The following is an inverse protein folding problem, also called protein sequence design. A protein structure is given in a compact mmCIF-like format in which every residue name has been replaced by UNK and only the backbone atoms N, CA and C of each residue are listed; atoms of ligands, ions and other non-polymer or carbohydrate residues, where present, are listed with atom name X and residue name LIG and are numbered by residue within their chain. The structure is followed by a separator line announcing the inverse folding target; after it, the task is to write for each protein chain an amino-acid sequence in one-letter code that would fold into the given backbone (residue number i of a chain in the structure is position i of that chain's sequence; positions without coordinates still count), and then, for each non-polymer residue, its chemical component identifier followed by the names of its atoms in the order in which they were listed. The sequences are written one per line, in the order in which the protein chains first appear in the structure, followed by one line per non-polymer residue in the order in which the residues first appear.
data_IF_544435643608
#
_entry.id   IF_544435643608
#
_cell.length_a   1.000
_cell.length_b   1.000
_cell.length_c   1.000
_cell.angle_alpha   90.00
_cell.angle_beta   90.00
_cell.angle_gamma   90.00
#
_symmetry.space_group_name_H-M   'P 1'
#
loop_
_entity.id
_entity.type
_entity.pdbx_description
1 polymer ?
#
# COMPACT_ATOMS: atom_id res chain seq x y z
N UNK A 1 -1.13 -15.59 -10.58
CA UNK A 1 -0.27 -13.98 -10.59
C UNK A 1 -0.94 -13.42 -10.47
N UNK A 2 -1.42 -12.46 -9.39
CA UNK A 2 -2.58 -11.39 -9.19
C UNK A 2 -1.81 -10.04 -9.25
N UNK A 3 -2.29 -9.20 -10.28
CA UNK A 3 -2.02 -7.88 -10.45
C UNK A 3 -3.43 -6.63 -9.73
N UNK A 4 -3.10 -6.39 -8.82
CA UNK A 4 -3.93 -4.76 -8.48
C UNK A 4 -3.70 -3.25 -9.24
N UNK A 5 -4.26 -2.69 -9.43
CA UNK A 5 -4.49 -1.42 -10.03
C UNK A 5 -4.82 -0.41 -9.24
N UNK A 6 -4.12 0.45 -8.58
CA UNK A 6 -4.63 1.43 -7.59
C UNK A 6 -4.98 3.29 -8.48
N UNK A 7 -5.15 3.35 -9.05
CA UNK A 7 -5.59 4.95 -9.02
C UNK A 7 -4.91 6.22 -8.38
N UNK A 8 -3.87 6.84 -8.59
CA UNK A 8 -3.19 8.10 -7.81
C UNK A 8 -4.01 9.17 -7.89
N UNK A 9 -4.27 10.01 -7.04
CA UNK A 9 -5.29 10.91 -6.37
C UNK A 9 -4.74 12.66 -6.60
N UNK A 10 -5.20 13.55 -6.63
CA UNK A 10 -4.86 14.87 -6.58
C UNK A 10 -6.19 15.47 -5.53
N UNK A 11 -5.54 15.99 -4.21
CA UNK A 11 -6.36 16.79 -3.20
C UNK A 11 -5.92 18.38 -3.78
N UNK A 12 -7.08 18.90 -4.23
CA UNK A 12 -7.60 20.81 -3.98
C UNK A 12 -6.69 20.70 -3.18
N UNK A 13 -7.72 20.98 -2.08
CA UNK A 13 -8.08 21.80 -0.94
C UNK A 13 -8.11 20.62 0.82
N UNK A 14 -7.60 20.88 1.85
CA UNK A 14 -7.94 20.17 2.57
C UNK A 14 -7.09 19.72 3.21
N UNK A 15 -5.83 19.10 2.50
CA UNK A 15 -4.63 17.94 3.37
C UNK A 15 -4.19 18.63 4.35
N UNK A 16 -3.86 17.69 5.16
CA UNK A 16 -3.50 17.99 6.82
C UNK A 16 -4.69 18.10 7.73
N UNK A 17 -5.52 17.92 7.33
CA UNK A 17 -7.14 18.23 8.20
C UNK A 17 -7.44 16.55 8.44
N UNK A 18 -7.01 15.74 7.63
CA UNK A 18 -6.90 14.45 8.27
C UNK A 18 -5.85 13.91 9.31
N UNK A 19 -4.99 14.90 9.44
CA UNK A 19 -4.48 14.30 10.88
C UNK A 19 -4.93 14.14 12.37
N UNK A 20 -5.02 13.31 12.68
CA UNK A 20 -5.65 13.23 14.28
C UNK A 20 -5.15 14.20 15.41
N UNK A 21 -4.49 14.88 15.05
CA UNK A 21 -4.41 16.27 15.99
C UNK A 21 -5.27 17.38 15.24
N UNK A 22 -5.72 17.12 14.25
CA UNK A 22 -6.41 18.04 13.44
C UNK A 22 -8.22 17.73 13.93
N UNK A 23 -8.63 16.61 13.22
CA UNK A 23 -9.65 16.09 13.24
C UNK A 23 -10.40 15.99 14.58
N UNK A 24 -9.20 15.63 15.72
CA UNK A 24 -9.82 15.64 17.29
C UNK A 24 -10.59 16.86 17.75
N UNK A 25 -9.98 17.84 17.64
CA UNK A 25 -10.41 18.89 17.48
C UNK A 25 -11.34 19.94 17.10
N UNK A 26 -11.17 19.66 15.33
CA UNK A 26 -11.47 20.55 14.53
C UNK A 26 -12.61 19.60 13.22
N UNK A 27 -13.56 19.19 12.81
CA UNK A 27 -14.13 18.77 11.81
C UNK A 27 -13.01 19.18 10.38
N UNK A 28 -12.26 17.99 9.91
CA UNK A 28 -11.65 18.10 8.68
C UNK A 28 -11.75 17.60 7.76
N UNK A 29 -11.81 18.67 6.45
CA UNK A 29 -12.43 18.40 5.08
C UNK A 29 -11.63 18.25 4.27
N UNK A 30 -11.92 17.37 3.12
CA UNK A 30 -10.72 17.38 1.73
C UNK A 30 -11.96 17.08 0.75
N UNK A 31 -11.15 18.19 -0.74
CA UNK A 31 -11.55 17.99 -2.34
C UNK A 31 -10.70 17.23 -2.64
N UNK A 32 -10.91 16.36 -3.24
CA UNK A 32 -9.57 15.05 -4.17
C UNK A 32 -10.48 14.67 -5.09
N UNK A 33 -9.57 14.42 -5.92
CA UNK A 33 -10.14 12.88 -7.05
C UNK A 33 -9.12 12.25 -7.56
N UNK A 34 -9.41 11.16 -7.73
CA UNK A 34 -8.47 10.06 -8.35
C UNK A 34 -8.26 10.42 -10.14
N UNK A 35 -7.14 10.26 -9.98
CA UNK A 35 -6.73 10.85 -11.61
C UNK A 35 -6.17 9.48 -12.33
N UNK A 36 -6.08 9.45 -13.78
CA UNK A 36 -5.54 8.14 -14.91
C UNK A 36 -3.94 8.39 -14.28
N UNK A 37 -4.03 8.33 -13.88
CA UNK A 37 -2.60 7.37 -13.41
C UNK A 37 -2.36 6.57 -12.12
N UNK A 38 -1.78 5.53 -12.09
CA UNK A 38 -1.83 4.36 -11.38
C UNK A 38 -0.41 3.74 -11.15
N UNK A 39 -0.69 2.65 -9.55
CA UNK A 39 0.17 2.30 -9.14
C UNK A 39 -0.22 0.63 -9.44
N UNK A 40 0.70 -0.04 -10.01
CA UNK A 40 0.44 -1.29 -10.36
C UNK A 40 1.49 -2.38 -9.27
N UNK A 41 0.71 -3.33 -8.89
CA UNK A 41 1.35 -4.18 -8.46
C UNK A 41 0.95 -5.57 -8.25
N UNK A 42 1.66 -6.39 -8.53
CA UNK A 42 1.92 -7.90 -9.42
C UNK A 42 2.77 -8.80 -8.09
N UNK A 43 1.73 -9.39 -8.00
CA UNK A 43 1.85 -10.35 -6.53
C UNK A 43 2.16 -12.31 -7.42
N UNK A 44 3.04 -12.63 -7.05
CA UNK A 44 2.98 -14.22 -7.34
C UNK A 44 3.67 -14.88 -6.43
N UNK A 45 3.32 -16.04 -6.51
CA UNK A 45 3.89 -17.43 -5.91
C UNK A 45 5.09 -17.26 -5.64
N UNK A 46 5.90 -17.86 -5.21
CA UNK A 46 7.44 -17.86 -5.07
C UNK A 46 7.54 -19.35 -4.37
N UNK A 47 8.24 -19.92 -5.22
CA UNK A 47 8.54 -21.36 -5.31
C UNK A 47 9.42 -21.97 -3.42
N UNK A 48 10.29 -21.61 -3.09
CA UNK A 48 11.45 -21.84 -2.55
C UNK A 48 11.48 -20.96 -1.17
N UNK A 49 9.86 -20.61 -0.99
CA UNK A 49 9.55 -19.72 0.43
C UNK A 49 10.11 -18.29 0.60
N UNK A 50 11.11 -18.03 -0.25
CA UNK A 50 11.59 -16.58 0.10
C UNK A 50 10.86 -15.90 -0.15
N UNK A 51 10.82 -14.33 0.52
CA UNK A 51 9.92 -13.16 -0.10
C UNK A 51 10.72 -12.35 -1.11
N UNK A 52 9.98 -11.81 -2.14
CA UNK A 52 11.39 -11.10 -3.17
C UNK A 52 10.38 -9.81 -3.03
N UNK A 53 10.78 -8.79 -3.22
CA UNK A 53 10.05 -7.66 -3.45
C UNK A 53 11.04 -6.66 -4.19
N UNK A 54 10.34 -6.41 -5.59
CA UNK A 54 11.11 -5.10 -6.15
C UNK A 54 9.90 -4.00 -6.20
N UNK A 55 10.62 -2.56 -6.23
CA UNK A 55 10.14 -1.25 -5.87
C UNK A 55 11.13 -0.84 -6.78
N UNK A 56 11.86 0.57 -6.16
CA UNK A 56 12.75 1.30 -6.49
C UNK A 56 14.13 0.26 -6.49
N UNK A 57 14.24 -0.53 -5.49
CA UNK A 57 15.43 -1.67 -5.48
C UNK A 57 15.08 -2.98 -4.97
N UNK A 58 15.73 -4.10 -5.46
CA UNK A 58 15.25 -5.34 -4.78
C UNK A 58 15.96 -5.96 -3.67
N UNK A 59 15.05 -6.48 -2.75
CA UNK A 59 15.08 -6.90 -1.58
C UNK A 59 14.75 -8.65 -1.90
N UNK A 60 15.37 -9.34 -1.10
CA UNK A 60 15.16 -10.92 -1.24
C UNK A 60 15.56 -11.68 0.21
N UNK A 61 14.32 -11.77 0.98
CA UNK A 61 15.05 -12.67 2.42
C UNK A 61 14.15 -13.69 2.55
N UNK A 62 14.49 -13.98 3.95
CA UNK A 62 13.74 -15.60 4.17
C UNK A 62 12.66 -15.24 5.28
N UNK A 63 12.39 -13.86 5.97
CA UNK A 63 11.55 -13.72 6.90
C UNK A 63 11.22 -11.64 7.14
N UNK A 64 9.89 -11.81 7.68
CA UNK A 64 9.22 -10.82 7.17
C UNK A 64 9.70 -9.95 8.18
N UNK A 65 10.48 -9.74 9.28
CA UNK A 65 11.05 -9.27 10.18
C UNK A 65 12.66 -8.17 9.41
N UNK A 66 12.77 -9.16 8.61
CA UNK A 66 14.18 -8.78 7.49
C UNK A 66 14.22 -7.58 6.18
N UNK A 67 12.62 -7.25 6.26
CA UNK A 67 11.91 -6.32 5.34
C UNK A 67 12.69 -5.24 5.47
N UNK A 68 13.45 -4.37 5.06
CA UNK A 68 13.78 -2.95 4.61
C UNK A 68 12.39 -2.16 4.73
N UNK A 69 11.21 -2.23 3.34
CA UNK A 69 10.31 -1.43 3.29
C UNK A 69 9.76 -2.10 4.06
N UNK A 70 9.14 -0.36 5.38
CA UNK A 70 8.22 -1.03 6.15
C UNK A 70 6.60 -1.17 5.62
N UNK A 71 6.12 0.01 4.71
CA UNK A 71 5.51 -0.59 3.79
C UNK A 71 4.81 -1.81 4.02
N UNK A 72 5.56 -2.90 3.34
CA UNK A 72 5.36 -4.14 2.29
C UNK A 72 5.30 -4.74 3.98
N UNK A 73 6.44 -4.61 4.97
CA UNK A 73 6.63 -5.53 6.25
C UNK A 73 5.34 -5.53 6.90
N UNK A 74 4.93 -4.46 7.15
CA UNK A 74 3.49 -4.14 8.05
C UNK A 74 2.44 -4.58 7.35
N UNK A 75 2.07 -4.53 5.78
CA UNK A 75 1.44 -5.15 5.22
C UNK A 75 0.94 -6.62 5.03
N UNK A 76 2.61 -7.59 4.97
CA UNK A 76 2.48 -8.76 5.39
C UNK A 76 1.58 -9.14 7.21
N UNK A 77 2.42 -8.34 7.64
CA UNK A 77 2.39 -9.03 9.12
C UNK A 77 0.66 -8.78 9.39
N UNK A 78 0.40 -7.65 8.67
CA UNK A 78 -1.44 -7.52 9.02
C UNK A 78 -2.35 -8.82 8.49
N UNK A 79 -2.19 -8.81 7.20
CA UNK A 79 -2.75 -9.87 6.35
C UNK A 79 -2.29 -11.43 6.59
N UNK A 80 -1.45 -11.46 7.03
CA UNK A 80 -0.40 -12.94 7.98
C UNK A 80 -0.28 -13.86 6.66
N UNK A 81 0.59 -12.75 5.66
CA UNK A 81 1.43 -13.86 4.68
C UNK A 81 2.84 -14.11 5.02
N UNK A 82 2.86 -14.95 5.64
CA UNK A 82 4.29 -15.37 6.20
C UNK A 82 5.63 -15.54 5.00
N UNK A 83 5.59 -15.40 3.99
CA UNK A 83 6.42 -16.09 3.08
C UNK A 83 6.00 -16.60 1.66
N UNK A 84 7.13 -17.33 0.91
CA UNK A 84 7.00 -17.80 -0.49
C UNK A 84 6.30 -17.20 -1.45
N UNK A 85 6.44 -15.52 -1.49
CA UNK A 85 6.00 -14.14 -2.21
C UNK A 85 6.55 -13.33 -3.10
N UNK A 86 6.33 -13.72 -4.24
CA UNK A 86 7.09 -12.63 -5.18
C UNK A 86 6.12 -10.99 -5.40
N UNK A 87 6.61 -9.85 -4.70
CA UNK A 87 5.75 -8.68 -4.87
C UNK A 87 6.91 -7.88 -5.91
N UNK A 88 6.22 -7.21 -7.03
CA UNK A 88 6.61 -6.12 -8.01
C UNK A 88 5.88 -4.85 -7.90
N UNK A 89 6.27 -4.04 -7.69
CA UNK A 89 5.58 -2.54 -8.22
C UNK A 89 6.15 -1.85 -9.06
N UNK A 90 5.22 -1.03 -10.17
CA UNK A 90 5.21 -0.03 -11.14
C UNK A 90 4.48 1.28 -11.15
N UNK A 91 4.58 2.03 -11.15
CA UNK A 91 3.63 3.46 -11.22
C UNK A 91 4.41 4.44 -12.18
N UNK A 92 3.02 5.12 -12.76
CA UNK A 92 3.21 5.70 -13.92
C UNK A 92 3.91 7.02 -13.66
N UNK A 93 3.89 7.35 -12.43
CA UNK A 93 4.89 8.84 -12.12
C UNK A 93 6.15 8.25 -11.06
N UNK A 94 6.99 9.07 -10.92
CA UNK A 94 8.26 8.59 -9.87
C UNK A 94 7.50 9.09 -8.40
N UNK A 95 7.96 7.90 -7.67
CA UNK A 95 6.85 7.67 -6.61
C UNK A 95 7.37 9.06 -5.25
N UNK A 96 8.35 9.99 -5.48
CA UNK A 96 8.98 10.99 -4.61
C UNK A 96 9.09 11.98 -4.78
N UNK A 97 8.41 12.68 -4.39
CA UNK A 97 8.21 14.13 -3.73
C UNK A 97 6.74 14.72 -5.11
N UNK A 98 6.06 13.55 -5.61
CA UNK A 98 4.95 13.62 -6.33
C UNK A 98 3.48 14.57 -5.63
N UNK A 99 3.62 14.20 -4.46
CA UNK A 99 2.52 14.70 -3.49
C UNK A 99 1.15 14.12 -3.84
N UNK A 100 0.87 13.04 -5.02
CA UNK A 100 -0.15 12.48 -5.45
C UNK A 100 -0.94 11.23 -4.73
N UNK A 101 0.02 11.39 -3.11
CA UNK A 101 -0.42 10.17 -2.47
C UNK A 101 -0.13 8.49 -2.64
N UNK A 102 1.07 8.97 -3.10
CA UNK A 102 1.50 7.61 -4.20
C UNK A 102 1.76 5.82 -2.92
N UNK A 103 2.25 6.88 -1.61
CA UNK A 103 2.02 5.83 -0.36
C UNK A 103 1.24 5.35 0.07
N UNK A 104 0.07 6.39 -0.60
CA UNK A 104 -1.74 5.34 0.25
C UNK A 104 -2.38 4.59 -0.88
N UNK A 105 -1.84 5.22 -1.82
CA UNK A 105 -2.03 4.31 -3.31
C UNK A 105 -1.33 3.02 -3.53
N UNK A 106 -0.43 3.09 -2.95
CA UNK A 106 0.53 1.77 -3.04
C UNK A 106 -0.07 0.58 -2.15
N UNK A 107 -0.64 1.36 -0.90
CA UNK A 107 -0.77 0.00 0.56
C UNK A 107 -2.14 0.23 0.67
N UNK A 108 -2.86 0.52 -0.47
CA UNK A 108 -4.06 0.26 -0.42
C UNK A 108 -4.10 -1.05 -1.62
N UNK A 109 -3.27 -0.54 -2.70
CA UNK A 109 -3.15 -1.53 -4.00
C UNK A 109 -2.50 -2.73 -3.55
N UNK A 110 -1.64 -2.84 -2.54
CA UNK A 110 -0.58 -3.82 -2.14
C UNK A 110 -1.68 -4.95 -1.15
N UNK A 111 -2.33 -4.08 -0.35
CA UNK A 111 -3.49 -5.01 0.90
C UNK A 111 -4.33 -5.61 -0.33
N UNK A 112 -5.05 -5.06 -1.12
CA UNK A 112 -5.89 -5.45 -2.05
C UNK A 112 -5.16 -6.55 -2.99
N UNK A 113 -3.95 -6.38 -3.48
CA UNK A 113 -3.13 -7.64 -4.26
C UNK A 113 -2.95 -9.23 -3.18
N UNK A 114 -2.66 -8.68 -1.84
CA UNK A 114 -2.36 -9.50 -0.91
C UNK A 114 -3.73 -10.69 -0.60
N UNK A 115 -4.54 -9.78 0.08
CA UNK A 115 -5.74 -10.19 0.11
C UNK A 115 -6.23 -11.03 -1.18
N UNK A 116 -6.05 -10.78 -2.03
CA UNK A 116 -6.84 -11.53 -3.60
C UNK A 116 -5.59 -12.81 -3.59
N UNK A 117 -4.87 -12.61 -3.30
CA UNK A 117 -3.46 -13.24 -3.21
C UNK A 117 -3.83 -15.16 -2.06
N UNK A 118 -4.67 -14.78 -1.20
CA UNK A 118 -5.34 -15.56 -0.34
C UNK A 118 -6.43 -15.89 -0.57
N UNK A 119 -6.77 -15.71 -1.83
CA UNK A 119 -8.31 -15.38 -2.37
C UNK A 119 -9.43 -15.53 -1.27
N UNK A 120 -9.17 -14.05 -0.62
CA UNK A 120 -9.94 -13.34 0.11
C UNK A 120 -10.55 -11.98 -0.42
N UNK A 121 -11.72 -11.94 -0.43
CA UNK A 121 -12.48 -10.76 -0.75
C UNK A 121 -12.69 -9.65 0.09
N UNK A 122 -12.20 -8.69 -0.09
CA UNK A 122 -12.29 -6.96 1.13
C UNK A 122 -12.74 -6.10 0.69
N UNK A 123 -13.94 -5.07 1.02
CA UNK A 123 -14.40 -4.53 0.82
C UNK A 123 -13.41 -2.52 0.35
N UNK A 124 -13.55 -2.15 -0.32
CA UNK A 124 -13.22 -1.07 -0.40
C UNK A 124 -12.92 0.07 1.02
N UNK A 125 -13.84 -0.24 1.83
CA UNK A 125 -13.95 0.80 3.29
C UNK A 125 -12.89 0.07 4.24
N UNK A 126 -12.65 -1.42 3.96
CA UNK A 126 -11.82 -2.18 5.26
C UNK A 126 -10.39 -1.70 3.85
N UNK A 127 -10.11 -2.19 2.95
CA UNK A 127 -8.68 -1.68 2.82
C UNK A 127 -8.32 -0.06 2.98
N UNK A 128 -9.41 0.72 2.87
CA UNK A 128 -8.83 2.36 3.42
C UNK A 128 -8.67 2.49 4.65
N UNK A 129 -9.09 1.81 5.48
CA UNK A 129 -9.00 1.28 7.03
C UNK A 129 -7.93 1.00 7.12
N UNK A 130 -7.50 -0.26 6.90
CA UNK A 130 -6.44 -1.12 7.47
C UNK A 130 -5.31 -0.11 6.72
N UNK A 131 -5.32 0.51 5.35
CA UNK A 131 -4.41 1.40 4.93
C UNK A 131 -3.98 2.51 5.45
N UNK A 132 -4.59 3.35 6.30
CA UNK A 132 -4.92 4.24 7.28
C UNK A 132 -3.80 3.76 8.56
N UNK A 133 -4.03 3.03 8.87
CA UNK A 133 -3.63 1.90 10.10
C UNK A 133 -2.19 1.88 10.07
N UNK A 134 -1.78 1.56 8.89
CA UNK A 134 -0.55 1.17 8.68
C UNK A 134 0.39 2.50 8.66
N UNK A 135 -0.11 3.42 7.69
CA UNK A 135 0.67 4.89 7.20
C UNK A 135 0.75 5.51 8.62
N UNK A 136 -0.50 5.53 9.64
CA UNK A 136 -0.80 6.75 10.68
C UNK A 136 -0.64 6.26 11.65
N UNK A 137 -0.76 4.66 11.79
CA UNK A 137 -0.77 4.82 13.47
C UNK A 137 0.51 3.73 13.76
N UNK A 138 0.96 2.85 12.57
CA UNK A 138 2.01 2.04 12.76
C UNK A 138 3.47 2.59 12.20
N UNK A 139 3.28 3.23 11.38
CA UNK A 139 4.96 4.19 11.20
C UNK A 139 5.00 5.66 11.59
#
# INVERSE_FOLDING_TARGET
MIISRTPLRISFVGGGSDIASFYRNTPGAVVSTAINKYIYIAVNRQFDGRIIINYSKTETVNKISDIENNLVREALKLTGVIGGIHITSIADIPSEGSGMGSSSSYIVGLLNALYAFQEKHVNAERLAREACKIEINIL
#
